data_IF_969937821404
#
_entry.id   IF_969937821404
#
_cell.length_a   1.000
_cell.length_b   1.000
_cell.length_c   1.000
_cell.angle_alpha   90.00
_cell.angle_beta   90.00
_cell.angle_gamma   90.00
#
_symmetry.space_group_name_H-M   'P 1'
#
loop_
_entity.id
_entity.type
_entity.pdbx_description
1 polymer ?
#
# COMPACT_ATOMS: atom_id res chain seq x y z
N UNK A 1 12.22 -5.76 -14.70
CA UNK A 1 13.14 -5.97 -13.46
C UNK A 1 12.62 -7.00 -12.85
N UNK A 2 14.04 -7.52 -12.07
CA UNK A 2 13.97 -8.56 -11.24
C UNK A 2 13.22 -8.35 -10.02
N UNK A 3 12.82 -9.55 -9.18
CA UNK A 3 12.27 -9.42 -7.58
C UNK A 3 13.12 -8.67 -6.22
N UNK A 4 14.42 -9.15 -7.03
CA UNK A 4 15.33 -8.27 -5.89
C UNK A 4 15.20 -6.95 -6.12
N UNK A 5 15.66 -6.48 -7.76
CA UNK A 5 14.99 -4.81 -7.39
C UNK A 5 13.97 -4.06 -7.07
N UNK A 6 12.90 -5.11 -7.34
CA UNK A 6 11.57 -4.61 -6.79
C UNK A 6 11.64 -4.54 -5.32
N UNK A 7 12.35 -5.31 -4.60
CA UNK A 7 12.62 -5.46 -2.75
C UNK A 7 13.01 -4.18 -2.26
N UNK A 8 14.40 -3.88 -3.21
CA UNK A 8 14.75 -2.55 -2.36
C UNK A 8 14.00 -1.28 -3.08
N UNK A 9 13.09 -1.41 -4.43
CA UNK A 9 12.54 -0.04 -4.83
C UNK A 9 11.36 0.29 -3.69
N UNK A 10 10.59 -0.78 -3.53
CA UNK A 10 9.37 -0.40 -2.90
C UNK A 10 9.53 -0.38 -1.23
N UNK A 11 10.46 -1.66 -0.48
CA UNK A 11 11.08 -1.48 0.80
C UNK A 11 10.33 -2.38 0.77
N UNK A 12 10.23 -3.57 0.57
CA UNK A 12 9.36 -4.94 1.00
C UNK A 12 10.06 -5.84 0.70
N UNK A 13 10.15 -6.94 1.64
CA UNK A 13 10.60 -8.16 1.91
C UNK A 13 10.32 -9.26 0.26
N UNK A 14 10.80 -9.76 -0.26
CA UNK A 14 11.06 -10.77 -1.19
C UNK A 14 9.64 -11.20 -0.79
N UNK A 15 9.76 -12.05 0.27
CA UNK A 15 8.64 -13.35 0.98
C UNK A 15 7.29 -12.48 0.78
N UNK A 16 6.97 -11.08 0.93
CA UNK A 16 5.55 -10.88 1.06
C UNK A 16 5.48 -10.30 -0.13
N UNK A 17 6.23 -9.81 -1.52
CA UNK A 17 6.13 -9.47 -2.86
C UNK A 17 5.60 -10.83 -3.52
N UNK A 18 5.83 -12.01 -3.09
CA UNK A 18 5.56 -13.32 -3.36
C UNK A 18 4.14 -13.58 -2.89
N UNK A 19 4.00 -13.33 -1.83
CA UNK A 19 2.58 -13.08 -1.03
C UNK A 19 1.82 -12.18 -2.03
N UNK A 20 1.66 -11.11 -2.12
CA UNK A 20 1.22 -10.40 -3.10
C UNK A 20 0.93 -10.69 -4.68
N UNK A 21 1.89 -11.49 -5.10
CA UNK A 21 1.64 -11.96 -6.48
C UNK A 21 0.72 -13.32 -6.05
N UNK A 22 0.87 -13.90 -4.78
CA UNK A 22 0.14 -15.04 -4.89
C UNK A 22 -1.45 -14.77 -4.62
N UNK A 23 -1.69 -13.78 -4.10
CA UNK A 23 -3.47 -13.58 -3.88
C UNK A 23 -3.83 -12.31 -4.52
N UNK A 24 -3.16 -11.99 -6.02
CA UNK A 24 -3.38 -11.44 -6.80
C UNK A 24 -3.32 -9.62 -6.60
N UNK A 25 -2.50 -9.56 -5.97
CA UNK A 25 -2.36 -7.60 -5.72
C UNK A 25 -1.55 -7.00 -6.93
N UNK A 26 -0.47 -8.27 -7.25
CA UNK A 26 0.56 -7.55 -8.44
C UNK A 26 0.35 -9.14 -9.13
N UNK A 27 0.71 -8.89 -10.83
CA UNK A 27 0.98 -9.66 -11.39
C UNK A 27 2.15 -9.22 -12.58
N UNK A 28 3.35 -9.40 -11.97
CA UNK A 28 3.96 -9.31 -13.08
C UNK A 28 4.13 -10.34 -14.43
N UNK A 29 4.80 -9.58 -15.58
CA UNK A 29 4.87 -10.71 -16.97
C UNK A 29 6.02 -11.30 -16.63
N UNK A 30 5.81 -12.65 -17.08
CA UNK A 30 6.87 -13.73 -17.44
C UNK A 30 7.75 -13.39 -18.43
N UNK A 31 8.92 -13.70 -18.85
CA UNK A 31 9.89 -13.81 -19.58
C UNK A 31 9.42 -14.99 -20.45
N UNK A 32 10.31 -15.82 -21.38
CA UNK A 32 9.92 -16.90 -22.35
C UNK A 32 10.20 -17.80 -21.75
N UNK A 33 11.55 -17.72 -21.00
CA UNK A 33 12.31 -18.92 -19.99
C UNK A 33 11.41 -18.63 -18.43
N UNK A 34 10.65 -18.35 -18.38
CA UNK A 34 9.52 -18.21 -17.08
C UNK A 34 9.87 -17.55 -15.84
N UNK A 35 10.75 -16.51 -15.78
CA UNK A 35 11.23 -15.41 -15.32
C UNK A 35 10.42 -14.24 -14.82
N UNK A 36 10.14 -13.61 -14.06
CA UNK A 36 9.49 -12.63 -13.67
C UNK A 36 10.15 -11.66 -14.07
N UNK A 37 9.15 -10.53 -14.66
CA UNK A 37 9.71 -9.07 -15.04
C UNK A 37 8.49 -8.16 -14.18
N UNK A 38 9.23 -7.24 -13.43
CA UNK A 38 8.32 -6.04 -12.78
C UNK A 38 8.44 -4.94 -13.56
N UNK A 39 7.33 -4.50 -13.41
CA UNK A 39 7.17 -3.00 -14.66
C UNK A 39 7.60 -1.64 -12.96
N UNK A 40 7.64 -0.32 -13.43
CA UNK A 40 7.82 0.50 -12.50
C UNK A 40 6.45 0.90 -11.67
N UNK A 41 5.68 0.23 -12.52
CA UNK A 41 3.94 0.88 -11.96
C UNK A 41 3.90 -0.47 -10.57
N UNK A 42 4.41 -1.72 -11.30
CA UNK A 42 4.04 -2.88 -9.97
C UNK A 42 5.27 -2.04 -8.43
N UNK A 43 5.80 -1.44 -8.54
CA UNK A 43 6.69 -0.93 -7.44
C UNK A 43 6.40 0.06 -6.45
N UNK A 44 5.26 0.79 -7.91
CA UNK A 44 4.61 1.98 -7.03
C UNK A 44 3.37 1.25 -6.41
N UNK A 45 2.68 0.55 -6.71
CA UNK A 45 1.81 0.02 -6.63
C UNK A 45 2.30 -1.00 -4.97
N UNK A 46 3.21 -1.64 -4.94
CA UNK A 46 4.00 -2.49 -4.20
C UNK A 46 4.31 -0.96 -2.65
N UNK A 47 4.61 -0.48 -3.26
CA UNK A 47 4.81 0.94 -1.93
C UNK A 47 3.74 1.34 -1.25
N UNK A 48 2.60 1.39 -1.98
CA UNK A 48 1.56 1.94 -1.69
C UNK A 48 1.09 0.68 -1.00
N UNK A 49 0.55 -0.34 -1.18
CA UNK A 49 0.61 -1.72 -0.39
C UNK A 49 1.18 -2.15 1.10
N UNK A 50 2.63 -1.43 1.22
CA UNK A 50 3.27 -1.72 2.33
C UNK A 50 2.70 -0.35 3.49
N UNK A 51 2.85 0.89 3.20
CA UNK A 51 2.47 2.23 3.55
C UNK A 51 1.36 1.45 4.01
N UNK A 52 0.02 0.97 3.25
CA UNK A 52 -1.24 0.58 3.95
C UNK A 52 -1.26 -0.42 5.09
N UNK A 53 -0.50 -1.50 4.69
CA UNK A 53 -0.14 -2.44 5.96
C UNK A 53 0.36 -1.97 7.34
N UNK A 54 1.55 -0.80 6.86
CA UNK A 54 1.98 -0.15 8.24
C UNK A 54 1.00 0.32 9.05
N UNK A 55 -0.01 0.79 8.45
CA UNK A 55 -0.13 1.71 9.02
C UNK A 55 -2.00 1.14 9.34
N UNK A 56 -1.88 0.21 9.75
CA UNK A 56 -3.36 -1.02 9.95
C UNK A 56 -4.02 -1.42 9.29
N UNK A 57 -3.88 -1.17 7.96
CA UNK A 57 -4.98 -1.68 6.84
C UNK A 57 -5.02 -3.12 6.94
N UNK A 58 -5.78 -3.85 6.79
CA UNK A 58 -6.16 -5.07 6.58
C UNK A 58 -5.89 -5.23 5.41
N UNK A 59 -5.61 -6.85 4.89
CA UNK A 59 -5.55 -7.19 3.29
C UNK A 59 -6.66 -6.96 3.02
N UNK A 60 -8.20 -7.34 3.21
CA UNK A 60 -9.26 -6.58 2.84
C UNK A 60 -9.31 -5.50 2.22
N UNK A 61 -9.01 -4.68 3.27
CA UNK A 61 -9.01 -3.02 3.07
C UNK A 61 -8.47 -2.93 1.86
N UNK A 62 -6.99 -3.65 1.41
CA UNK A 62 -6.23 -3.44 0.66
C UNK A 62 -6.68 -3.85 -0.42
N UNK A 63 -7.36 -4.74 -0.79
CA UNK A 63 -7.75 -5.23 -2.08
C UNK A 63 -8.58 -4.63 -2.42
N UNK A 64 -10.00 -3.49 -1.30
CA UNK A 64 -10.51 -3.11 -1.65
C UNK A 64 -10.24 -1.55 -2.22
N UNK A 65 -9.09 -0.92 -1.50
CA UNK A 65 -8.29 0.06 -1.89
C UNK A 65 -7.45 0.18 -3.68
N UNK A 66 -6.78 -1.12 -3.82
CA UNK A 66 -6.60 -1.18 -4.85
C UNK A 66 -7.42 -0.92 -6.33
N UNK A 67 -8.48 -1.22 -6.20
CA UNK A 67 -9.82 -0.88 -7.01
C UNK A 67 -9.28 0.51 -7.51
N UNK A 68 -9.46 1.57 -6.38
CA UNK A 68 -9.09 2.33 -6.75
C UNK A 68 -7.61 3.60 -7.21
N UNK A 69 -6.70 2.51 -6.83
CA UNK A 69 -5.16 2.76 -7.21
C UNK A 69 -5.06 2.56 -8.46
N UNK A 70 -6.22 1.27 -9.35
CA UNK A 70 -5.55 0.64 -10.86
C UNK A 70 -6.49 1.67 -11.20
N UNK A 71 -7.91 1.99 -11.00
CA UNK A 71 -9.22 2.28 -11.75
C UNK A 71 -9.97 3.37 -10.71
N UNK A 72 -9.84 4.70 -10.63
CA UNK A 72 -10.36 5.31 -9.45
C UNK A 72 -11.59 5.92 -10.27
N UNK A 73 -11.64 5.56 -11.81
CA UNK A 73 -13.26 6.05 -12.67
C UNK A 73 -14.02 4.82 -12.75
N UNK A 74 -13.50 4.14 -12.37
CA UNK A 74 -13.97 2.55 -12.60
C UNK A 74 -14.68 2.16 -11.01
N UNK A 75 -14.13 2.12 -9.46
CA UNK A 75 -14.31 2.47 -8.94
C UNK A 75 -15.55 2.37 -8.14
N UNK A 76 -16.88 1.48 -7.41
CA UNK A 76 -17.67 1.16 -7.08
C UNK A 76 -18.04 2.11 -6.16
N UNK A 77 -19.14 3.08 -5.31
CA UNK A 77 -19.41 3.48 -4.26
C UNK A 77 -19.23 3.18 -3.45
N UNK A 78 -19.02 1.96 -3.05
CA UNK A 78 -19.19 1.03 -2.05
C UNK A 78 -17.36 1.14 -1.80
N UNK A 79 -16.29 0.98 -2.46
CA UNK A 79 -14.94 0.84 -2.26
C UNK A 79 -14.84 2.40 -2.29
N UNK A 80 -15.17 3.80 -2.83
CA UNK A 80 -15.29 4.78 -2.67
C UNK A 80 -15.46 5.19 -1.02
N UNK A 81 -16.99 5.13 -0.26
CA UNK A 81 -17.15 5.05 0.57
C UNK A 81 -16.14 4.25 1.98
N UNK A 82 -15.65 2.90 1.77
CA UNK A 82 -14.25 2.34 2.61
C UNK A 82 -13.25 3.23 2.76
N UNK A 83 -13.01 3.80 1.47
CA UNK A 83 -12.09 4.96 1.45
C UNK A 83 -12.14 6.59 2.21
N UNK A 84 -13.24 6.74 2.00
CA UNK A 84 -12.85 7.77 3.04
C UNK A 84 -13.68 7.43 4.43
N UNK A 85 -14.06 6.54 4.83
CA UNK A 85 -13.88 6.01 6.10
C UNK A 85 -12.88 6.02 6.60
N UNK A 86 -11.80 5.19 5.70
CA UNK A 86 -10.09 5.21 6.37
C UNK A 86 -9.47 6.57 6.20
N UNK A 87 -9.85 7.50 5.36
CA UNK A 87 -10.14 8.92 5.53
C UNK A 87 -10.23 9.63 6.86
N UNK A 88 -10.99 9.40 7.30
CA UNK A 88 -11.59 10.20 8.58
C UNK A 88 -11.00 9.50 9.68
N UNK A 89 -10.39 8.42 9.51
CA UNK A 89 -9.58 7.86 10.50
C UNK A 89 -8.40 7.70 10.41
N UNK A 90 -7.46 8.45 9.30
CA UNK A 90 -6.43 9.02 9.41
C UNK A 90 -6.59 10.38 9.68
N UNK A 91 -7.44 11.25 9.52
CA UNK A 91 -7.56 12.90 10.10
C UNK A 91 -7.57 12.68 11.62
N UNK A 92 -7.98 11.98 12.13
CA UNK A 92 -8.08 12.17 13.55
C UNK A 92 -6.95 11.26 13.90
N UNK A 93 -6.02 10.12 13.54
CA UNK A 93 -4.37 9.74 14.10
C UNK A 93 -3.47 11.00 13.95
N UNK A 94 -3.71 11.94 12.71
CA UNK A 94 -3.18 12.92 12.75
C UNK A 94 -3.59 13.95 13.87
N UNK A 95 -4.32 14.24 14.17
CA UNK A 95 -4.59 15.33 15.22
C UNK A 95 -4.03 14.37 16.11
N UNK A 96 -4.63 13.60 16.91
CA UNK A 96 -3.81 13.19 17.96
C UNK A 96 -2.19 13.40 17.89
N UNK A 97 -1.76 12.87 16.69
CA UNK A 97 -0.71 12.77 16.56
C UNK A 97 0.02 13.90 16.69
N UNK A 98 -0.68 14.92 16.48
CA UNK A 98 0.13 16.27 16.60
C UNK A 98 -0.30 17.25 17.71
N UNK A 99 -1.15 16.26 18.70
CA UNK A 99 -1.80 16.73 19.93
C UNK A 99 -0.19 16.55 21.00
N UNK A 100 0.15 15.25 20.52
CA UNK A 100 1.31 14.78 21.51
C UNK A 100 2.16 15.04 20.92
N UNK A 101 2.69 15.36 19.93
CA UNK A 101 3.93 16.15 19.48
C UNK A 101 4.02 17.40 20.53
N UNK A 102 3.04 18.20 20.30
CA UNK A 102 3.17 19.52 21.15
C UNK A 102 3.12 19.26 22.42
N UNK A 103 2.37 18.35 23.10
CA UNK A 103 2.64 18.10 24.49
C UNK A 103 3.85 17.58 24.85
N UNK A 104 4.68 17.05 24.12
CA UNK A 104 6.03 16.48 24.11
C UNK A 104 7.35 17.29 23.88
N UNK A 105 6.82 18.27 22.98
CA UNK A 105 7.95 19.39 22.60
C UNK A 105 7.66 20.06 23.79
N UNK A 106 6.94 20.50 24.34
CA UNK A 106 6.20 21.39 25.89
C UNK A 106 7.57 20.48 26.76
N UNK A 107 7.32 19.55 26.99
CA UNK A 107 7.63 18.66 28.50
C UNK A 107 9.52 18.67 28.10
N UNK A 108 9.82 18.76 27.24
CA UNK A 108 11.34 18.69 26.92
C UNK A 108 11.77 19.94 26.54
N UNK A 109 11.51 20.94 26.74
CA UNK A 109 11.11 22.55 26.66
C UNK A 109 12.75 23.01 27.66
#
# INVERSE_FOLDING_TARGET
MNIGNVAKLSGLPIKTIRYYENIGFIRPQRSANGYRSFRDADVHKLAFLGRARSLGFTIEDCRALLQLYENDSRASSDVKSIAKQHLARIDEKLTELTEMHRTLSHLVE
#
